data_IF_748521642946
#
_entry.id   IF_748521642946
#
_cell.length_a   1.000
_cell.length_b   1.000
_cell.length_c   1.000
_cell.angle_alpha   90.00
_cell.angle_beta   90.00
_cell.angle_gamma   90.00
#
_symmetry.space_group_name_H-M   'P 1'
#
loop_
_entity.id
_entity.type
_entity.pdbx_description
1 polymer ?
#
# COMPACT_ATOMS: atom_id res chain seq x y z
N UNK A 1 -20.81 4.72 -14.69
CA UNK A 1 -19.42 5.47 -13.89
C UNK A 1 -17.78 4.67 -14.38
N UNK A 2 -17.29 5.77 -15.09
CA UNK A 2 -15.84 4.93 -15.96
C UNK A 2 -15.28 4.40 -14.68
N UNK A 3 -14.39 2.97 -15.11
CA UNK A 3 -13.81 2.25 -14.28
C UNK A 3 -12.14 2.94 -14.73
N UNK A 4 -11.43 3.76 -13.65
CA UNK A 4 -9.95 4.43 -13.94
C UNK A 4 -8.99 3.01 -14.70
N UNK A 5 -8.74 3.45 -16.40
CA UNK A 5 -8.22 2.71 -16.87
C UNK A 5 -6.53 2.70 -16.92
N UNK A 6 -6.03 3.31 -15.86
CA UNK A 6 -4.46 3.79 -15.24
C UNK A 6 -3.71 1.88 -15.09
N UNK A 7 -2.58 1.80 -15.44
CA UNK A 7 -2.01 0.43 -15.53
C UNK A 7 -0.85 0.94 -14.49
N UNK A 8 -0.43 0.12 -13.52
CA UNK A 8 0.92 0.33 -12.68
C UNK A 8 2.18 0.56 -13.87
N UNK A 9 2.37 0.46 -15.12
CA UNK A 9 3.71 0.54 -15.54
C UNK A 9 3.36 2.33 -16.26
N UNK A 10 2.17 2.92 -16.45
CA UNK A 10 2.30 4.19 -17.03
C UNK A 10 2.71 5.06 -16.29
N UNK A 11 3.73 5.96 -17.20
CA UNK A 11 4.34 6.93 -16.61
C UNK A 11 3.96 8.06 -15.41
N UNK A 12 4.75 8.11 -14.47
CA UNK A 12 3.97 8.35 -13.33
C UNK A 12 3.93 9.91 -13.19
N UNK A 13 3.14 10.72 -13.45
CA UNK A 13 2.37 12.11 -13.31
C UNK A 13 3.28 12.91 -12.10
N UNK A 14 3.10 14.08 -12.52
CA UNK A 14 4.11 14.72 -10.61
C UNK A 14 3.46 14.69 -9.96
N UNK A 15 2.03 14.52 -9.89
CA UNK A 15 1.18 14.15 -8.46
C UNK A 15 1.44 13.02 -8.17
N UNK A 16 1.77 11.98 -8.92
CA UNK A 16 1.82 10.40 -8.39
C UNK A 16 3.37 10.02 -7.77
N UNK A 17 3.95 10.86 -8.53
CA UNK A 17 5.10 10.88 -7.58
C UNK A 17 5.77 11.22 -6.63
N UNK A 18 4.87 12.78 -6.49
CA UNK A 18 4.57 13.31 -4.76
C UNK A 18 4.05 12.22 -3.82
N UNK A 19 3.28 11.61 -4.10
CA UNK A 19 2.27 10.59 -3.60
C UNK A 19 3.11 9.22 -3.03
N UNK A 20 3.97 8.80 -4.14
CA UNK A 20 4.88 7.97 -3.79
C UNK A 20 5.90 8.11 -2.84
N UNK A 21 6.39 9.47 -3.14
CA UNK A 21 7.43 9.95 -2.52
C UNK A 21 7.02 10.15 -0.81
N UNK A 22 5.70 10.50 -0.55
CA UNK A 22 5.14 10.61 0.65
C UNK A 22 4.93 9.22 1.33
N UNK A 23 4.82 8.38 0.64
CA UNK A 23 4.28 6.88 1.68
C UNK A 23 5.36 6.22 1.31
N UNK A 24 6.58 6.37 0.48
CA UNK A 24 7.91 5.80 0.91
C UNK A 24 9.07 6.32 2.13
N UNK A 25 8.32 7.23 2.27
CA UNK A 25 8.80 8.31 3.50
C UNK A 25 8.16 7.54 4.51
N UNK A 26 6.83 7.78 4.80
CA UNK A 26 6.62 6.93 6.08
C UNK A 26 6.37 5.54 6.63
N UNK A 27 6.36 4.95 5.22
CA UNK A 27 6.82 3.35 5.30
C UNK A 27 8.90 3.05 5.91
N UNK A 28 9.56 3.89 5.39
CA UNK A 28 10.97 4.00 5.31
C UNK A 28 10.95 4.38 7.35
N UNK A 29 9.93 5.38 7.75
CA UNK A 29 9.91 6.23 8.94
C UNK A 29 9.48 5.12 9.96
N UNK A 30 8.60 4.14 9.24
CA UNK A 30 7.61 2.96 10.27
C UNK A 30 8.71 2.02 10.25
N UNK A 31 9.60 1.40 9.01
CA UNK A 31 10.73 0.31 9.02
C UNK A 31 11.67 0.67 9.72
N UNK A 32 12.04 1.66 9.94
CA UNK A 32 13.76 2.00 10.71
C UNK A 32 13.13 1.79 12.21
N UNK A 33 12.12 2.14 12.73
CA UNK A 33 11.49 1.99 14.11
C UNK A 33 11.12 0.32 14.19
N UNK A 34 10.87 -0.43 13.17
CA UNK A 34 11.17 -1.98 13.87
C UNK A 34 12.92 -2.74 13.43
N UNK A 35 13.08 -3.76 13.85
CA UNK A 35 14.51 -3.61 13.44
C UNK A 35 14.33 -4.91 12.58
N UNK A 36 14.26 -3.82 11.08
CA UNK A 36 14.31 -4.97 9.82
C UNK A 36 15.66 -4.14 9.47
N UNK A 37 16.57 -5.41 8.70
CA UNK A 37 17.55 -4.90 7.69
C UNK A 37 17.40 -4.07 6.88
N UNK A 38 18.48 -2.82 6.84
CA UNK A 38 18.56 -1.70 6.13
C UNK A 38 18.26 -2.07 4.48
N UNK A 39 18.80 -3.38 3.93
CA UNK A 39 18.76 -4.23 2.90
C UNK A 39 17.47 -4.64 2.39
N UNK A 40 16.74 -4.99 3.09
CA UNK A 40 15.57 -5.56 3.08
C UNK A 40 14.26 -3.87 3.09
N UNK A 41 14.61 -3.23 3.47
CA UNK A 41 13.91 -1.91 3.63
C UNK A 41 13.93 -0.98 2.39
N UNK A 42 15.44 -1.07 1.92
CA UNK A 42 15.91 -0.75 1.05
C UNK A 42 15.12 -1.30 -0.97
N UNK A 43 15.23 -2.80 -0.92
CA UNK A 43 14.37 -3.53 -1.36
C UNK A 43 12.60 -3.54 -2.20
N UNK A 44 12.58 -3.34 -0.62
CA UNK A 44 10.74 -3.68 -0.80
C UNK A 44 9.79 -2.27 -0.19
N UNK A 45 10.28 -1.35 0.45
CA UNK A 45 9.92 0.07 0.59
C UNK A 45 9.28 0.60 -0.36
N UNK A 46 10.09 0.72 -1.64
CA UNK A 46 9.89 1.56 -3.11
C UNK A 46 8.94 0.47 -3.83
N UNK A 47 8.82 -0.69 -3.73
CA UNK A 47 7.86 -1.94 -4.39
C UNK A 47 6.33 -1.45 -3.70
N UNK A 48 6.51 -1.28 -1.98
CA UNK A 48 5.17 -1.09 -1.44
C UNK A 48 4.85 -0.39 -2.02
N UNK A 49 5.34 0.96 -1.28
CA UNK A 49 5.14 2.46 -2.09
C UNK A 49 3.75 2.49 -2.94
N UNK A 50 4.89 1.57 -4.17
CA UNK A 50 4.58 2.44 -5.36
C UNK A 50 3.33 1.37 -5.95
N UNK A 51 2.74 -0.20 -5.14
CA UNK A 51 1.45 -0.72 -5.22
C UNK A 51 0.23 0.26 -4.39
N UNK A 52 0.53 0.74 -3.14
CA UNK A 52 -0.21 1.45 -2.01
C UNK A 52 -0.24 2.71 -3.09
N UNK A 53 0.38 3.97 -3.51
CA UNK A 53 -0.09 4.89 -4.41
C UNK A 53 -1.28 4.55 -5.42
N UNK A 54 -0.80 3.39 -6.49
CA UNK A 54 -1.42 2.75 -7.36
C UNK A 54 -3.27 2.56 -7.03
N UNK A 55 -2.89 1.97 -5.55
CA UNK A 55 -4.03 1.74 -5.07
C UNK A 55 -5.24 2.89 -4.71
N UNK A 56 -4.35 4.07 -4.27
CA UNK A 56 -5.17 5.51 -3.66
C UNK A 56 -5.32 5.74 -5.04
N UNK A 57 -4.48 6.09 -5.61
CA UNK A 57 -4.90 6.21 -7.12
C UNK A 57 -5.90 6.27 -8.08
N UNK A 58 -6.20 4.89 -7.81
CA UNK A 58 -7.75 4.21 -8.55
C UNK A 58 -8.73 5.06 -7.66
N UNK A 59 -8.92 4.84 -6.66
CA UNK A 59 -10.01 5.38 -5.50
C UNK A 59 -9.93 6.94 -5.64
N UNK A 60 -8.93 7.93 -5.49
CA UNK A 60 -9.46 8.86 -6.30
C UNK A 60 -9.02 9.70 -7.11
N UNK A 61 -9.06 8.92 -8.65
CA UNK A 61 -8.48 9.08 -9.76
C UNK A 61 -7.59 10.30 -10.62
N UNK A 62 -6.62 10.17 -9.34
CA UNK A 62 -5.47 10.95 -9.22
C UNK A 62 -5.89 12.13 -8.61
N UNK A 63 -6.63 12.65 -7.99
CA UNK A 63 -6.73 14.04 -7.26
C UNK A 63 -5.15 14.06 -6.43
N UNK A 64 -4.96 15.37 -6.25
CA UNK A 64 -3.82 15.78 -5.73
C UNK A 64 -4.49 15.42 -3.89
N UNK A 65 -3.39 14.71 -3.36
CA UNK A 65 -3.60 14.60 -1.50
C UNK A 65 -2.58 15.26 -1.20
N UNK A 66 -3.39 15.79 -0.03
CA UNK A 66 -2.11 15.99 1.17
C UNK A 66 -1.95 14.83 2.48
N UNK A 67 -0.85 15.17 2.56
CA UNK A 67 -0.20 13.95 3.37
C UNK A 67 -1.13 13.21 4.36
N UNK A 68 -2.09 14.04 5.27
CA UNK A 68 -2.96 13.57 6.27
C UNK A 68 -3.94 12.44 5.62
N UNK A 69 -4.79 12.98 3.94
CA UNK A 69 -5.41 12.05 3.86
C UNK A 69 -4.38 11.21 3.54
N UNK A 70 -3.46 10.73 2.45
CA UNK A 70 -2.70 10.00 2.31
C UNK A 70 -2.51 8.79 3.33
N UNK A 71 -2.40 9.43 4.61
CA UNK A 71 -2.08 8.41 5.39
C UNK A 71 -3.53 7.85 6.27
N UNK A 72 -4.83 8.74 5.87
CA UNK A 72 -6.12 7.93 6.02
C UNK A 72 -6.14 6.82 5.36
N UNK A 73 -5.99 6.76 3.72
CA UNK A 73 -6.23 5.82 2.99
C UNK A 73 -5.11 4.73 3.06
N UNK A 74 -3.84 5.01 3.56
CA UNK A 74 -2.82 4.00 4.18
C UNK A 74 -3.38 3.01 4.95
N UNK A 75 -3.95 3.81 6.13
CA UNK A 75 -4.87 2.73 7.15
C UNK A 75 -5.82 2.10 6.85
N UNK A 76 -6.80 2.50 5.79
CA UNK A 76 -8.03 1.85 5.84
C UNK A 76 -7.16 0.31 4.53
N UNK A 77 -6.30 0.92 3.69
CA UNK A 77 -6.10 -0.14 3.07
C UNK A 77 -5.01 -1.46 3.53
N UNK A 78 -4.12 -0.63 4.77
CA UNK A 78 -3.61 -1.49 6.23
C UNK A 78 -4.49 -2.76 6.80
N UNK A 79 -5.70 -1.58 7.51
CA UNK A 79 -6.82 -2.52 7.93
C UNK A 79 -7.49 -3.50 6.97
N UNK A 80 -7.60 -3.13 5.73
CA UNK A 80 -8.65 -4.43 4.59
C UNK A 80 -7.24 -5.45 4.41
N UNK A 81 -6.17 -5.05 3.70
CA UNK A 81 -4.88 -6.37 4.03
C UNK A 81 -5.18 -6.94 5.34
N UNK A 82 -5.26 -6.71 6.61
CA UNK A 82 -4.88 -7.75 7.70
C UNK A 82 -6.62 -8.21 7.91
N UNK A 83 -7.60 -7.67 7.74
CA UNK A 83 -8.48 -8.32 8.27
C UNK A 83 -8.74 -9.41 6.91
N UNK A 84 -8.13 -9.27 5.40
CA UNK A 84 -7.80 -10.01 4.45
C UNK A 84 -7.40 -10.96 4.74
N UNK A 85 -6.10 -10.43 5.67
CA UNK A 85 -5.39 -11.89 6.24
C UNK A 85 -6.07 -12.93 6.90
N UNK A 86 -6.25 -12.04 8.54
CA UNK A 86 -6.84 -12.97 9.41
C UNK A 86 -8.37 -13.58 8.65
N UNK A 87 -8.86 -13.40 7.63
CA UNK A 87 -9.75 -14.91 7.09
C UNK A 87 -9.36 -15.96 6.26
N UNK A 88 -7.99 -15.76 5.47
CA UNK A 88 -7.38 -16.47 5.15
C UNK A 88 -6.98 -17.07 6.24
N UNK A 89 -6.27 -17.16 7.04
CA UNK A 89 -5.26 -17.84 8.10
C UNK A 89 -6.26 -18.60 8.51
N UNK A 90 -7.67 -17.94 9.22
CA UNK A 90 -8.81 -18.64 9.71
C UNK A 90 -9.66 -20.16 8.84
N UNK A 91 -9.78 -20.03 7.55
CA UNK A 91 -10.39 -20.33 6.08
C UNK A 91 -9.03 -21.86 6.10
N UNK A 92 -7.64 -21.61 6.25
CA UNK A 92 -6.66 -22.62 6.37
C UNK A 92 -6.66 -23.56 7.82
N UNK A 93 -6.96 -23.17 9.16
CA UNK A 93 -7.36 -23.87 9.85
C UNK A 93 -8.13 -24.39 9.72
N UNK A 94 -9.14 -24.16 9.66
CA UNK A 94 -10.74 -25.03 9.57
C UNK A 94 -10.25 -26.40 8.03
N UNK A 95 -9.45 -25.78 7.50
CA UNK A 95 -9.15 -27.00 6.13
C UNK A 95 -8.24 -28.58 6.75
N UNK A 96 -7.36 -28.18 7.75
CA UNK A 96 -6.50 -28.77 8.53
C UNK A 96 -6.96 -29.44 9.64
N UNK A 97 -7.91 -28.79 10.15
CA UNK A 97 -8.80 -29.80 11.47
C UNK A 97 -10.01 -30.46 10.31
N UNK A 98 -10.07 -30.69 9.34
CA UNK A 98 -11.34 -31.11 8.65
C UNK A 98 -10.96 -32.53 7.97
N UNK A 99 -9.53 -32.60 7.76
CA UNK A 99 -8.87 -33.49 7.71
C UNK A 99 -7.94 -34.68 8.70
#
# INVERSE_FOLDING_TARGET
MPKSQASPRDPLTAVRKYHAFVITRLLNDSASKHRIAPATIAANVPKVALKMEFRIYKLTRGRLLDQKTIQMYLTHLTQQAHRRHCRQLQAQRTTIKAN
#
